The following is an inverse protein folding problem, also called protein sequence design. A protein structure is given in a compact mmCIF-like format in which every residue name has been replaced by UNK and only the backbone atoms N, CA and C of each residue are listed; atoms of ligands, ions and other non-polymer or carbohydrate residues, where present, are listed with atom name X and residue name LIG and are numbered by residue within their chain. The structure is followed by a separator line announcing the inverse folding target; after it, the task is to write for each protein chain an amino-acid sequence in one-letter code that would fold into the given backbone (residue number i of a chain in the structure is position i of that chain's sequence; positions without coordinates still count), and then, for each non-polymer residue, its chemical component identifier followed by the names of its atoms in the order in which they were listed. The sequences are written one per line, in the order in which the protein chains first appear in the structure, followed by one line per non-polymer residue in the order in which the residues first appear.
data_IF_573115064504
#
_entry.id   IF_573115064504
#
_cell.length_a   1.000
_cell.length_b   1.000
_cell.length_c   1.000
_cell.angle_alpha   90.00
_cell.angle_beta   90.00
_cell.angle_gamma   90.00
#
_symmetry.space_group_name_H-M   'P 1'
#
loop_
_entity.id
_entity.type
_entity.pdbx_description
1 polymer ?
#
# COMPACT_ATOMS: atom_id res chain seq x y z
N UNK A 1 16.62 18.84 0.24
CA UNK A 1 16.04 19.18 -1.08
C UNK A 1 14.71 18.65 -1.20
N UNK A 2 13.58 19.28 -1.65
CA UNK A 2 12.17 18.74 -2.09
C UNK A 2 12.01 17.51 -2.31
N UNK A 3 11.28 16.73 -1.89
CA UNK A 3 11.06 14.99 -1.78
C UNK A 3 10.32 14.88 -3.43
N UNK A 4 11.21 13.94 -3.61
CA UNK A 4 10.58 13.39 -4.65
C UNK A 4 9.84 11.93 -4.76
N UNK A 5 8.60 12.28 -5.16
CA UNK A 5 7.63 11.09 -4.32
C UNK A 5 7.16 10.62 -5.47
N UNK A 6 7.07 8.54 -5.28
CA UNK A 6 6.73 7.73 -6.33
C UNK A 6 5.31 7.00 -6.00
N UNK A 7 4.39 6.77 -6.59
CA UNK A 7 2.95 6.85 -6.11
C UNK A 7 2.92 5.04 -7.16
N UNK A 8 3.34 4.17 -6.52
CA UNK A 8 2.86 2.92 -7.63
C UNK A 8 2.06 2.41 -7.85
N UNK A 9 1.74 1.93 -8.75
CA UNK A 9 0.14 1.64 -9.74
C UNK A 9 -0.41 2.51 -9.82
N UNK A 10 0.28 3.65 -10.49
CA UNK A 10 -0.45 4.91 -11.81
C UNK A 10 -1.88 4.89 -12.21
N UNK A 11 -1.82 3.07 -12.94
CA UNK A 11 -3.54 2.96 -13.47
C UNK A 11 -4.28 1.90 -12.77
N UNK A 12 -3.47 1.70 -11.38
CA UNK A 12 -4.63 0.92 -10.45
C UNK A 12 -5.45 1.66 -9.66
N UNK A 13 -6.51 0.78 -8.88
CA UNK A 13 -7.69 1.25 -8.35
C UNK A 13 -7.35 2.37 -7.37
N UNK A 14 -6.44 2.11 -6.46
CA UNK A 14 -5.84 2.75 -5.37
C UNK A 14 -4.76 4.01 -5.98
N UNK A 15 -3.67 3.41 -6.84
CA UNK A 15 -3.04 4.41 -7.46
C UNK A 15 -3.39 5.56 -8.51
N UNK A 16 -4.31 5.26 -9.00
CA UNK A 16 -5.37 6.12 -10.47
C UNK A 16 -6.08 6.99 -9.63
N UNK A 17 -6.67 6.32 -8.73
CA UNK A 17 -7.51 7.54 -7.69
C UNK A 17 -7.12 8.30 -6.79
N UNK A 18 -6.17 7.98 -6.32
CA UNK A 18 -5.12 8.55 -5.74
C UNK A 18 -4.64 10.13 -6.38
N UNK A 19 -3.89 9.92 -7.54
CA UNK A 19 -3.41 10.54 -8.49
C UNK A 19 -4.76 11.91 -9.08
N UNK A 20 -5.48 11.05 -9.17
CA UNK A 20 -6.68 12.22 -9.31
C UNK A 20 -7.10 12.76 -8.13
N UNK A 21 -7.36 12.05 -7.15
CA UNK A 21 -7.39 13.42 -5.99
C UNK A 21 -6.34 14.49 -5.83
N UNK A 22 -5.48 13.96 -6.43
CA UNK A 22 -4.01 14.71 -6.16
C UNK A 22 -4.27 16.08 -7.03
N UNK A 23 -4.81 16.18 -7.87
CA UNK A 23 -4.79 17.05 -8.71
C UNK A 23 -6.05 18.42 -8.43
N UNK A 24 -6.68 18.09 -6.89
CA UNK A 24 -7.74 18.53 -6.38
C UNK A 24 -6.99 19.08 -5.08
N UNK A 25 -6.36 18.22 -4.66
CA UNK A 25 -5.82 18.60 -3.14
C UNK A 25 -4.58 19.84 -3.17
N UNK A 26 -4.29 20.64 -4.28
CA UNK A 26 -3.26 21.52 -4.27
C UNK A 26 -1.90 21.43 -3.27
N UNK A 27 -1.41 20.22 -3.40
CA UNK A 27 -0.32 19.41 -2.75
C UNK A 27 0.67 20.49 -2.73
N UNK A 28 1.60 21.38 -2.08
CA UNK A 28 2.80 21.48 -2.45
C UNK A 28 4.37 21.51 -1.71
N UNK A 29 5.05 21.86 -2.08
CA UNK A 29 6.03 21.98 -1.68
C UNK A 29 6.87 20.12 -1.71
N UNK A 30 6.70 19.89 -2.56
CA UNK A 30 7.12 18.57 -3.52
C UNK A 30 8.25 19.25 -4.51
N UNK A 31 9.29 17.86 -4.68
CA UNK A 31 9.81 18.44 -6.03
C UNK A 31 9.25 17.20 -7.23
N UNK A 32 9.45 16.39 -7.75
CA UNK A 32 8.62 15.33 -8.96
C UNK A 32 7.64 14.57 -7.97
N UNK A 33 6.70 14.48 -9.16
CA UNK A 33 5.51 13.26 -8.51
C UNK A 33 5.64 12.59 -9.88
N UNK A 34 5.95 11.26 -9.53
CA UNK A 34 5.69 10.46 -10.29
C UNK A 34 5.29 8.83 -10.01
N UNK A 35 4.67 8.06 -11.11
CA UNK A 35 4.22 7.01 -10.97
C UNK A 35 4.48 5.68 -12.23
N UNK A 36 4.33 4.77 -11.05
CA UNK A 36 4.93 3.53 -12.10
C UNK A 36 3.69 3.18 -12.63
N UNK A 37 4.08 3.46 -14.00
CA UNK A 37 3.01 2.23 -14.54
C UNK A 37 3.55 1.07 -15.87
N UNK A 38 2.77 0.07 -16.76
CA UNK A 38 2.94 -0.30 -17.31
C UNK A 38 3.15 -0.18 -18.88
N UNK A 39 2.46 0.34 -19.51
CA UNK A 39 1.81 0.72 -20.50
C UNK A 39 2.20 2.09 -21.70
N UNK A 40 2.62 2.14 -22.27
CA UNK A 40 2.50 3.83 -23.13
C UNK A 40 1.45 4.63 -23.26
N UNK A 41 0.14 4.12 -23.02
CA UNK A 41 -1.13 4.60 -23.17
C UNK A 41 -1.36 5.05 -21.58
N UNK A 42 -0.88 4.09 -20.72
CA UNK A 42 -0.81 4.88 -19.04
C UNK A 42 0.14 5.43 -19.41
N UNK A 43 0.84 5.86 -19.12
CA UNK A 43 2.39 6.54 -19.00
C UNK A 43 1.49 8.07 -19.74
N UNK A 44 1.18 8.27 -21.04
CA UNK A 44 0.62 9.20 -21.60
C UNK A 44 -0.88 9.90 -20.40
N UNK A 45 -1.37 8.67 -20.29
CA UNK A 45 -2.82 8.97 -19.55
C UNK A 45 -2.30 10.02 -18.04
N UNK A 46 -1.72 9.17 -16.95
CA UNK A 46 -0.74 10.25 -15.91
C UNK A 46 -0.48 11.20 -15.86
N UNK A 47 0.30 11.32 -17.29
CA UNK A 47 1.05 12.67 -17.67
C UNK A 47 0.18 13.85 -17.91
N UNK A 48 -0.49 13.54 -18.91
CA UNK A 48 -2.00 14.14 -19.68
C UNK A 48 -3.03 14.70 -18.38
N UNK A 49 -3.44 13.63 -17.44
CA UNK A 49 -4.58 13.75 -16.49
C UNK A 49 -4.11 14.25 -14.93
N UNK A 50 -2.71 13.89 -14.90
CA UNK A 50 -2.55 13.98 -13.33
C UNK A 50 -1.30 15.05 -13.50
N UNK A 51 -0.32 15.04 -14.68
CA UNK A 51 0.43 15.99 -14.27
C UNK A 51 1.57 15.22 -13.40
N UNK A 52 1.51 13.55 -13.69
CA UNK A 52 2.72 13.29 -13.03
C UNK A 52 3.85 12.28 -14.07
N UNK A 53 5.15 12.10 -13.45
CA UNK A 53 6.04 11.90 -14.47
C UNK A 53 5.88 10.28 -14.66
N UNK A 54 5.47 9.68 -15.92
CA UNK A 54 5.47 8.18 -15.53
C UNK A 54 6.64 7.95 -15.23
N UNK A 55 6.82 6.65 -15.00
CA UNK A 55 8.27 5.76 -14.89
C UNK A 55 7.69 4.56 -15.02
N UNK A 56 8.84 3.23 -15.36
CA UNK A 56 8.22 1.93 -15.73
C UNK A 56 10.03 1.69 -14.76
N UNK A 57 9.42 0.85 -14.11
CA UNK A 57 10.31 -0.63 -13.49
C UNK A 57 9.61 -1.89 -13.34
N UNK A 58 10.78 -2.99 -13.25
CA UNK A 58 10.18 -4.28 -12.45
C UNK A 58 10.19 -4.14 -11.00
N UNK A 59 9.85 -4.95 -10.33
CA UNK A 59 9.79 -5.33 -8.71
C UNK A 59 10.91 -5.65 -8.54
N UNK A 60 12.19 -5.90 -9.40
CA UNK A 60 13.30 -7.23 -9.01
C UNK A 60 14.31 -5.64 -8.46
N UNK A 61 14.91 -6.01 -7.31
CA UNK A 61 16.00 -5.41 -6.62
C UNK A 61 16.89 -4.58 -7.20
N UNK A 62 17.15 -4.89 -8.07
CA UNK A 62 18.30 -4.25 -9.21
C UNK A 62 17.41 -2.84 -9.98
N UNK A 63 16.26 -3.22 -10.62
CA UNK A 63 15.55 -2.54 -11.33
C UNK A 63 14.73 -1.14 -10.20
N UNK A 64 14.29 -1.35 -9.30
CA UNK A 64 14.20 -0.82 -8.11
C UNK A 64 14.89 0.09 -7.42
N UNK A 65 16.00 -0.18 -7.49
CA UNK A 65 17.67 0.44 -7.14
C UNK A 65 17.82 1.28 -7.84
N UNK A 66 17.94 0.95 -9.59
CA UNK A 66 18.10 1.86 -10.15
C UNK A 66 16.86 2.92 -10.39
N UNK A 67 15.88 2.42 -10.26
CA UNK A 67 14.59 4.03 -10.83
C UNK A 67 14.52 5.11 -9.35
N UNK A 68 15.20 4.57 -8.09
CA UNK A 68 15.00 5.35 -6.92
C UNK A 68 16.16 6.27 -6.82
N UNK A 69 17.08 5.54 -7.43
CA UNK A 69 18.83 6.40 -7.77
C UNK A 69 18.32 7.45 -8.87
N UNK A 70 18.24 7.14 -10.04
CA UNK A 70 18.19 8.12 -11.48
C UNK A 70 17.13 9.06 -11.15
N UNK A 71 15.95 8.73 -10.10
CA UNK A 71 14.99 9.76 -10.06
C UNK A 71 15.30 10.59 -9.17
N UNK A 72 16.54 10.26 -7.58
CA UNK A 72 16.33 10.95 -6.55
C UNK A 72 14.81 10.87 -5.21
N UNK A 73 14.13 9.14 -5.60
CA UNK A 73 12.89 9.47 -4.91
C UNK A 73 13.42 9.19 -3.63
N UNK A 74 13.18 9.77 -2.59
CA UNK A 74 12.89 10.24 -1.15
C UNK A 74 11.44 9.42 -0.66
N UNK A 75 10.28 9.63 -1.52
CA UNK A 75 8.97 8.89 -0.67
C UNK A 75 8.50 8.22 -1.64
N UNK A 76 8.01 6.96 -1.27
CA UNK A 76 7.08 5.89 -2.00
C UNK A 76 5.89 5.66 -1.57
N UNK A 77 4.94 5.60 -2.02
CA UNK A 77 3.47 5.45 -1.96
C UNK A 77 3.24 3.75 -2.53
N UNK A 78 3.38 2.80 -2.10
CA UNK A 78 3.19 1.30 -2.34
C UNK A 78 1.74 0.76 -1.97
N UNK A 79 1.32 0.72 -3.66
CA UNK A 79 -0.31 0.57 -3.55
C UNK A 79 -0.72 -0.71 -4.54
N UNK A 80 0.11 -0.91 -4.74
CA UNK A 80 0.37 -2.21 -5.82
C UNK A 80 0.25 -3.90 -5.18
N UNK A 81 0.46 -4.19 -4.01
CA UNK A 81 0.44 -5.44 -3.48
C UNK A 81 0.45 -4.83 -2.09
N UNK A 82 -0.18 -5.93 -0.93
CA UNK A 82 -0.65 -5.87 0.62
C UNK A 82 0.17 -7.35 1.29
N UNK A 83 0.26 -8.73 0.16
CA UNK A 83 0.40 -9.80 0.25
C UNK A 83 2.00 -10.17 -0.02
N UNK A 84 2.94 -9.52 -1.01
CA UNK A 84 4.19 -10.50 -1.04
C UNK A 84 5.15 -9.12 -0.87
N UNK A 85 6.01 -9.55 0.31
CA UNK A 85 6.88 -8.50 0.75
C UNK A 85 8.13 -8.37 -0.34
N UNK A 86 8.36 -9.26 -1.32
CA UNK A 86 9.30 -8.93 -2.06
C UNK A 86 9.46 -7.54 -3.10
N UNK A 87 8.52 -7.34 -3.38
CA UNK A 87 8.14 -6.00 -3.73
C UNK A 87 8.92 -4.66 -3.04
N UNK A 88 7.80 -4.39 -2.11
CA UNK A 88 8.01 -3.19 -1.41
C UNK A 88 9.60 -3.14 -0.12
N UNK A 89 10.28 -4.58 -0.05
CA UNK A 89 11.58 -5.16 0.46
C UNK A 89 12.42 -4.51 -0.53
N UNK A 90 12.19 -4.56 -1.96
CA UNK A 90 13.39 -3.84 -2.94
C UNK A 90 13.56 -2.40 -2.88
N UNK A 91 12.38 -2.20 -2.38
CA UNK A 91 12.21 -0.82 -2.39
C UNK A 91 12.48 0.07 -0.95
N UNK A 92 12.52 -0.49 0.36
CA UNK A 92 13.24 -0.62 1.50
C UNK A 92 14.77 -0.27 1.10
N UNK A 93 15.23 -1.54 0.38
CA UNK A 93 16.92 -1.16 0.08
C UNK A 93 17.07 -0.13 -0.91
N UNK A 94 16.53 0.14 -2.25
CA UNK A 94 16.70 1.31 -2.66
C UNK A 94 16.50 2.51 -1.93
N UNK A 95 15.34 2.27 -1.55
CA UNK A 95 15.40 3.88 0.19
C UNK A 95 16.59 3.99 0.38
N UNK A 96 17.40 2.65 1.28
CA UNK A 96 18.50 2.72 1.98
C UNK A 96 19.92 3.02 1.17
N UNK A 97 19.86 2.50 -0.17
CA UNK A 97 21.12 3.23 -1.05
C UNK A 97 20.76 4.53 -1.26
N UNK A 98 19.97 5.36 -1.55
CA UNK A 98 19.34 6.47 -1.83
C UNK A 98 19.77 7.57 -0.66
N UNK A 99 19.47 6.85 0.77
CA UNK A 99 19.79 8.00 1.95
C UNK A 99 21.72 7.56 2.09
N UNK A 100 22.14 6.47 2.01
CA UNK A 100 23.31 6.22 1.95
C UNK A 100 24.13 7.57 1.12
N UNK A 101 23.68 7.33 -0.22
CA UNK A 101 24.52 8.16 -1.21
C UNK A 101 24.44 9.53 -0.97
N UNK A 102 22.97 10.44 -0.28
CA UNK A 102 22.43 11.46 -0.20
C UNK A 102 22.02 12.19 1.43
N UNK A 103 22.32 11.19 2.10
CA UNK A 103 21.90 11.71 3.68
C UNK A 103 20.73 12.41 3.93
N UNK A 104 19.90 12.42 2.80
CA UNK A 104 18.66 12.56 2.75
C UNK A 104 17.17 10.89 4.01
N UNK A 105 16.06 11.84 4.46
CA UNK A 105 15.80 10.95 4.64
C UNK A 105 14.73 10.43 3.79
N UNK A 106 14.55 9.14 3.87
CA UNK A 106 13.70 8.09 3.06
C UNK A 106 12.30 7.43 3.86
N UNK A 107 11.53 7.49 3.17
CA UNK A 107 9.85 7.07 3.40
C UNK A 107 9.60 5.88 2.58
N UNK A 108 8.50 5.11 3.35
CA UNK A 108 8.24 3.96 2.76
C UNK A 108 6.52 4.05 3.28
N UNK A 109 5.71 4.48 2.72
CA UNK A 109 4.11 4.28 2.73
C UNK A 109 3.84 3.16 2.08
N UNK A 110 3.43 1.74 2.83
CA UNK A 110 3.05 0.54 2.91
C UNK A 110 1.37 0.64 2.93
N UNK A 111 0.79 0.42 1.70
CA UNK A 111 -0.77 -0.15 1.85
C UNK A 111 -1.11 -1.51 2.14
N UNK A 112 -0.68 -1.81 3.75
CA UNK A 112 -1.74 -3.15 3.95
C UNK A 112 -2.98 -3.29 3.98
N UNK A 113 -3.89 -4.15 4.92
CA UNK A 113 -5.22 -3.91 5.23
C UNK A 113 -5.84 -3.86 6.52
N UNK A 114 -6.39 -3.72 7.21
CA UNK A 114 -7.19 -3.43 8.40
C UNK A 114 -7.68 -5.25 9.03
N UNK A 115 -7.85 -6.12 7.60
CA UNK A 115 -7.65 -7.34 7.93
C UNK A 115 -6.80 -8.08 8.52
N UNK A 116 -5.52 -7.60 8.54
CA UNK A 116 -4.44 -8.22 8.89
C UNK A 116 -4.64 -7.99 10.43
N UNK A 117 -5.29 -6.94 11.30
CA UNK A 117 -5.23 -6.99 12.31
C UNK A 117 -6.79 -7.65 13.27
N UNK A 118 -7.65 -8.37 12.42
CA UNK A 118 -8.90 -9.19 12.54
C UNK A 118 -9.01 -10.37 13.35
N UNK A 119 -9.69 -10.92 13.60
CA UNK A 119 -9.38 -12.04 14.58
C UNK A 119 -9.22 -13.45 13.24
N UNK A 120 -9.56 -13.06 12.03
CA UNK A 120 -9.22 -13.98 10.73
C UNK A 120 -7.45 -13.92 10.62
N UNK A 121 -7.06 -12.98 11.60
CA UNK A 121 -5.38 -12.76 11.28
C UNK A 121 -4.97 -13.49 12.76
N UNK A 122 -5.74 -13.85 13.49
CA UNK A 122 -5.73 -14.12 14.87
C UNK A 122 -4.98 -13.31 16.10
N UNK A 123 -5.26 -12.07 15.59
CA UNK A 123 -5.45 -10.77 16.43
C UNK A 123 -6.41 -10.63 17.81
N UNK A 124 -6.07 -10.10 18.51
CA UNK A 124 -7.10 -10.23 19.80
C UNK A 124 -8.08 -9.57 20.01
N UNK A 125 -9.39 -10.14 20.06
CA UNK A 125 -10.84 -9.33 20.41
C UNK A 125 -11.62 -9.45 21.34
N UNK A 126 -10.73 -9.47 22.45
CA UNK A 126 -11.11 -9.49 23.71
C UNK A 126 -10.87 -7.74 24.00
N UNK A 127 -10.27 -7.11 23.81
CA UNK A 127 -9.64 -6.16 24.13
C UNK A 127 -9.62 -4.65 22.33
N UNK A 128 -9.91 -3.52 22.86
CA UNK A 128 -9.53 -2.60 21.76
C UNK A 128 -8.28 -2.47 21.18
N UNK A 129 -8.09 -2.86 19.87
CA UNK A 129 -6.64 -3.03 19.46
C UNK A 129 -6.66 -0.93 18.99
N UNK A 130 -5.56 -0.42 19.21
CA UNK A 130 -5.39 0.92 18.54
C UNK A 130 -4.73 0.65 17.59
N UNK A 131 -4.28 1.69 16.79
CA UNK A 131 -3.16 2.26 16.20
C UNK A 131 -2.15 2.95 17.08
N UNK A 132 -2.26 3.25 18.21
CA UNK A 132 -1.08 4.03 19.06
C UNK A 132 -1.00 2.83 19.77
N UNK A 133 -1.30 1.77 19.77
CA UNK A 133 -0.78 0.91 21.23
C UNK A 133 0.76 0.77 20.56
N UNK A 134 2.18 0.66 21.61
CA UNK A 134 3.53 1.07 21.38
C UNK A 134 3.59 -0.81 21.73
N UNK A 135 3.13 -1.46 21.90
CA UNK A 135 2.95 -2.80 21.42
C UNK A 135 2.31 -3.51 20.09
N UNK A 136 1.78 -2.54 19.44
CA UNK A 136 0.90 -3.17 18.17
C UNK A 136 1.70 -4.01 17.27
N UNK A 137 2.63 -4.11 17.06
CA UNK A 137 4.03 -5.09 16.71
C UNK A 137 4.19 -5.89 16.87
N UNK A 138 4.69 -5.78 18.34
CA UNK A 138 4.43 -7.40 19.20
C UNK A 138 3.15 -8.31 19.07
N UNK A 139 2.06 -7.70 19.49
CA UNK A 139 0.52 -8.04 19.17
C UNK A 139 0.48 -8.74 17.68
N UNK A 140 0.92 -7.67 16.77
CA UNK A 140 0.98 -8.40 15.17
C UNK A 140 2.04 -9.61 14.69
N UNK A 141 2.79 -9.48 15.44
CA UNK A 141 4.14 -10.57 15.45
C UNK A 141 3.91 -11.92 16.06
N UNK A 142 2.86 -11.83 16.88
CA UNK A 142 2.08 -12.83 17.96
C UNK A 142 0.96 -13.82 17.09
N UNK A 143 0.45 -13.26 16.47
CA UNK A 143 -0.82 -13.20 15.35
C UNK A 143 -0.33 -14.75 14.71
N UNK A 144 -1.87 -15.94 15.34
CA UNK A 144 -1.80 -17.44 14.93
C UNK A 144 -3.01 -17.50 13.66
N UNK A 145 -2.50 -17.79 12.41
CA UNK A 145 -4.28 -18.13 12.03
C UNK A 145 -3.87 -19.31 10.98
N UNK A 146 -5.15 -20.09 11.16
CA UNK A 146 -5.21 -20.92 9.88
C UNK A 146 -4.53 -21.15 8.25
N UNK A 147 -5.43 -19.73 8.07
CA UNK A 147 -5.76 -19.19 6.74
C UNK A 147 -4.11 -18.60 6.25
N UNK A 148 -3.73 -19.19 4.99
CA UNK A 148 -2.72 -19.19 4.49
C UNK A 148 -2.67 -17.66 3.98
N UNK A 149 -3.47 -16.65 3.62
CA UNK A 149 -3.53 -15.58 3.02
C UNK A 149 -3.28 -14.84 3.52
N UNK A 150 -3.67 -14.68 4.96
CA UNK A 150 -3.74 -14.01 6.17
C UNK A 150 -2.26 -14.16 6.75
N UNK A 151 -1.28 -15.75 6.96
CA UNK A 151 -0.60 -15.47 7.69
C UNK A 151 0.48 -14.93 6.73
N UNK A 152 0.86 -14.73 5.60
CA UNK A 152 1.59 -14.38 4.73
C UNK A 152 1.54 -12.69 4.62
N UNK A 153 0.23 -12.20 4.67
CA UNK A 153 0.11 -10.88 4.79
C UNK A 153 0.38 -9.90 6.25
N UNK A 154 0.11 -10.92 7.47
CA UNK A 154 0.70 -10.45 8.57
C UNK A 154 2.57 -10.55 8.72
N UNK A 155 3.05 -11.44 8.04
CA UNK A 155 4.42 -11.84 7.79
C UNK A 155 4.91 -11.13 7.18
N UNK A 156 4.54 -10.23 6.34
CA UNK A 156 4.87 -9.38 5.17
C UNK A 156 4.89 -7.99 6.30
N UNK A 157 3.87 -8.26 6.59
CA UNK A 157 4.12 -6.47 7.79
C UNK A 157 5.66 -6.48 8.40
N UNK A 158 5.27 -7.20 9.42
CA UNK A 158 6.67 -7.87 10.76
C UNK A 158 7.86 -7.57 9.53
N UNK A 159 8.20 -8.48 8.44
CA UNK A 159 9.21 -8.60 7.64
C UNK A 159 9.30 -7.19 7.42
N UNK A 160 8.35 -6.11 6.87
CA UNK A 160 8.60 -4.92 6.24
C UNK A 160 8.88 -4.19 7.80
N UNK A 161 8.52 -4.22 8.71
CA UNK A 161 8.58 -3.17 9.94
C UNK A 161 10.57 -3.87 10.12
N UNK A 162 10.93 -5.10 10.29
CA UNK A 162 12.45 -5.53 10.75
C UNK A 162 13.06 -4.73 9.39
N UNK A 163 13.08 -4.72 8.28
CA UNK A 163 13.68 -4.39 7.25
C UNK A 163 13.84 -2.80 7.41
N UNK A 164 12.65 -1.87 7.82
CA UNK A 164 12.80 -0.69 7.86
C UNK A 164 13.44 -0.05 8.80
N UNK A 165 13.44 -0.93 9.74
CA UNK A 165 14.47 -0.59 11.08
C UNK A 165 16.55 -1.31 10.62
N UNK A 166 16.09 -2.28 10.23
CA UNK A 166 17.86 -2.36 9.34
C UNK A 166 17.93 -1.95 9.12
N UNK A 167 17.99 -1.20 7.85
CA UNK A 167 17.66 -0.58 6.45
C UNK A 167 17.73 1.14 6.92
N UNK A 168 17.63 1.42 7.77
CA UNK A 168 17.03 2.80 8.34
C UNK A 168 16.11 3.83 7.34
N UNK A 169 15.19 3.19 7.23
CA UNK A 169 14.14 3.86 6.56
C UNK A 169 12.81 3.85 7.28
N UNK A 170 12.17 5.16 6.99
CA UNK A 170 11.01 5.28 7.79
C UNK A 170 9.35 5.07 7.17
N UNK A 171 9.38 3.83 7.84
CA UNK A 171 7.48 2.62 7.25
C UNK A 171 6.99 3.27 7.65
N UNK A 172 5.74 3.50 7.12
CA UNK A 172 4.39 3.56 7.48
C UNK A 172 3.36 2.34 6.68
N UNK A 173 2.77 2.02 7.67
CA UNK A 173 1.98 0.73 7.30
C UNK A 173 0.82 1.51 7.55
N UNK A 174 0.22 1.95 6.17
CA UNK A 174 -1.22 2.25 5.78
C UNK A 174 -2.27 0.95 5.88
N UNK A 175 -3.19 1.20 6.44
CA UNK A 175 -4.46 -0.15 6.66
C UNK A 175 -5.71 0.17 6.70
N UNK A 176 -6.24 0.31 5.38
CA UNK A 176 -7.47 1.00 5.05
C UNK A 176 -8.48 -0.41 5.34
N UNK A 177 -9.22 0.17 5.75
CA UNK A 177 -10.74 -0.80 5.78
C UNK A 177 -11.56 -1.57 4.32
N UNK A 178 -11.95 -1.77 4.18
CA UNK A 178 -12.63 -2.18 2.45
C UNK A 178 -12.54 -1.06 1.88
N UNK A 179 -12.03 -0.86 0.97
CA UNK A 179 -12.00 -0.17 -0.11
C UNK A 179 -12.63 -0.15 -1.17
N UNK A 180 -13.77 0.75 -1.30
CA UNK A 180 -15.42 0.55 -2.17
C UNK A 180 -15.49 1.87 -2.91
N UNK A 181 -16.58 1.57 -4.00
CA UNK A 181 -16.68 2.41 -4.96
C UNK A 181 -16.00 2.30 -6.00
N UNK A 182 -16.76 3.32 -7.04
CA UNK A 182 -16.15 3.79 -7.98
C UNK A 182 -15.36 4.23 -8.11
N UNK A 183 -13.86 3.82 -8.18
CA UNK A 183 -12.61 4.21 -8.50
C UNK A 183 -12.67 5.69 -9.56
N UNK A 184 -11.49 6.42 -9.48
CA UNK A 184 -12.02 7.81 -10.20
C UNK A 184 -10.72 8.14 -11.00
N UNK A 185 -9.73 7.00 -10.52
CA UNK A 185 -8.72 6.95 -12.21
C UNK A 185 -9.16 6.46 -13.54
N UNK A 186 -8.90 6.64 -14.29
CA UNK A 186 -8.63 6.61 -15.61
C UNK A 186 -8.59 5.06 -15.74
N UNK A 187 -8.05 4.12 -15.07
CA UNK A 187 -7.18 2.92 -15.12
C UNK A 187 -8.35 1.72 -14.22
N UNK A 188 -8.33 0.86 -13.55
CA UNK A 188 -8.91 0.07 -12.72
C UNK A 188 -9.94 0.73 -12.15
N UNK A 189 -11.41 0.60 -12.16
CA UNK A 189 -12.22 1.76 -11.95
C UNK A 189 -13.27 0.50 -10.28
N UNK A 190 -13.05 -0.72 -10.62
CA UNK A 190 -13.79 -1.98 -9.26
C UNK A 190 -12.87 -2.20 -8.35
N UNK A 191 -13.05 -2.46 -7.46
CA UNK A 191 -12.51 -3.04 -6.02
C UNK A 191 -13.00 -4.54 -5.60
N UNK A 192 -12.09 -5.41 -6.65
CA UNK A 192 -11.74 -6.71 -6.06
C UNK A 192 -12.53 -7.30 -5.00
N UNK A 193 -12.58 -6.74 -4.02
CA UNK A 193 -13.49 -7.60 -2.92
C UNK A 193 -15.19 -7.28 -2.48
N UNK A 194 -15.40 -6.17 -3.65
CA UNK A 194 -16.68 -5.82 -3.59
C UNK A 194 -17.44 -6.89 -4.70
N UNK A 195 -16.18 -7.09 -5.85
CA UNK A 195 -17.05 -7.87 -6.95
C UNK A 195 -17.13 -9.06 -6.56
N UNK A 196 -15.82 -9.79 -6.01
CA UNK A 196 -16.53 -11.38 -5.32
C UNK A 196 -17.61 -11.82 -4.27
N UNK A 197 -17.68 -10.80 -3.67
CA UNK A 197 -19.12 -10.46 -2.51
C UNK A 197 -20.15 -10.85 -3.85
N UNK A 198 -20.39 -9.44 -4.51
CA UNK A 198 -21.41 -9.82 -5.45
C UNK A 198 -21.31 -10.66 -6.45
N UNK A 199 -20.54 -11.68 -6.81
CA UNK A 199 -20.19 -13.22 -7.89
C UNK A 199 -20.37 -14.41 -7.09
N UNK A 200 -20.13 -14.10 -5.53
CA UNK A 200 -20.50 -15.11 -5.04
C UNK A 200 -22.21 -15.12 -4.56
N UNK A 201 -22.89 -13.98 -4.33
CA UNK A 201 -23.46 -13.86 -3.72
C UNK A 201 -24.75 -14.70 -5.18
N UNK A 202 -24.31 -13.63 -6.51
CA UNK A 202 -24.95 -14.55 -7.27
C UNK A 202 -25.35 -15.38 -7.97
N UNK A 203 -23.85 -16.15 -7.63
CA UNK A 203 -23.79 -17.53 -7.89
C UNK A 203 -24.50 -18.66 -6.67
N UNK A 204 -24.67 -18.01 -5.39
CA UNK A 204 -25.36 -18.72 -4.32
C UNK A 204 -26.97 -18.69 -4.90
N UNK A 205 -27.54 -17.68 -5.49
CA UNK A 205 -29.04 -17.36 -5.33
C UNK A 205 -29.21 -16.65 -3.74
N UNK A 206 -28.61 -16.10 -3.21
CA UNK A 206 -28.61 -15.97 -1.66
C UNK A 206 -27.54 -14.79 -1.13
N UNK A 207 -28.34 -13.98 -0.73
CA UNK A 207 -27.22 -12.71 0.35
C UNK A 207 -27.13 -13.41 1.92
N UNK A 208 -26.02 -13.53 2.26
CA UNK A 208 -26.32 -13.51 3.78
C UNK A 208 -25.54 -12.60 5.07
N UNK A 209 -26.47 -12.33 5.78
CA UNK A 209 -25.85 -11.49 6.87
C UNK A 209 -24.96 -12.37 7.63
N UNK A 210 -23.20 -12.31 7.93
CA UNK A 210 -23.25 -13.03 8.89
C UNK A 210 -22.42 -12.01 10.25
N UNK A 211 -22.87 -12.48 11.42
CA UNK A 211 -22.37 -11.97 12.71
C UNK A 211 -23.58 -11.26 13.38
N UNK A 212 -23.76 -10.89 14.24
CA UNK A 212 -24.32 -10.28 15.23
C UNK A 212 -23.80 -9.02 15.54
N UNK A 213 -25.06 -7.20 15.07
CA UNK A 213 -24.63 -6.13 15.44
C UNK A 213 -23.72 -5.96 16.87
N UNK A 214 -22.84 -5.82 16.78
CA UNK A 214 -22.17 -5.41 18.44
C UNK A 214 -22.75 -4.38 18.54
N UNK A 215 -23.64 -4.69 19.99
CA UNK A 215 -23.64 -3.43 20.94
C UNK A 215 -22.20 -2.54 21.15
N UNK A 216 -22.29 -1.69 20.78
CA UNK A 216 -21.33 -0.54 21.10
C UNK A 216 -22.21 -0.28 22.48
N UNK A 217 -21.64 -0.67 23.57
CA UNK A 217 -22.47 -0.36 24.98
C UNK A 217 -21.51 1.00 25.10
N UNK A 218 -22.50 2.56 24.69
CA UNK A 218 -22.28 3.53 25.11
C UNK A 218 -21.33 3.73 26.21
#
# INVERSE_FOLDING_TARGET
MAANILITGGSGYLGGSLLQSWTKAQISGYGRLLALVRTDDQATAVEKLYGAEPVRSSLQEDDVAKLIIDNSITIVLYLIDAYTADGPFAFIKGLSALKKATGQDVHLIFTTGTKQFSSLAGAPTDELLLDTDPNLYTIQSKQKTQFKEMKASVETNCRLVEAAEEYDVRLYLLSPCIVYGEGTGFGNKISIQTVDVVVAAQGSGHVYKIGSERQVNS
#
